data_IF_199589420274
#
_entry.id   IF_199589420274
#
_cell.length_a   1.000
_cell.length_b   1.000
_cell.length_c   1.000
_cell.angle_alpha   90.00
_cell.angle_beta   90.00
_cell.angle_gamma   90.00
#
_symmetry.space_group_name_H-M   'P 1'
#
loop_
_entity.id
_entity.type
_entity.pdbx_description
1 polymer ?
#
# COMPACT_ATOMS: atom_id res chain seq x y z
N UNK A 1 2.97 -13.12 -0.48
CA UNK A 1 2.35 -11.69 -1.13
C UNK A 1 3.64 -11.07 -1.87
N UNK A 2 3.41 -11.19 -3.35
CA UNK A 2 4.56 -10.84 -4.16
C UNK A 2 4.23 -9.14 -4.49
N UNK A 3 5.79 -7.88 -4.12
CA UNK A 3 5.21 -7.11 -4.52
C UNK A 3 6.81 -6.98 -5.85
N UNK A 4 6.39 -6.62 -6.70
CA UNK A 4 7.35 -6.31 -7.82
C UNK A 4 8.45 -5.18 -7.29
N UNK A 5 9.43 -5.08 -7.36
CA UNK A 5 11.07 -4.49 -6.96
C UNK A 5 10.67 -3.79 -5.25
N UNK A 6 9.99 -4.88 -4.30
CA UNK A 6 10.20 -4.45 -3.33
C UNK A 6 11.38 -4.16 -2.89
N UNK A 7 11.19 -2.44 -2.07
CA UNK A 7 12.19 -1.89 -0.91
C UNK A 7 11.51 -1.28 -0.07
N UNK A 8 12.87 -0.69 0.69
CA UNK A 8 12.41 0.25 1.64
C UNK A 8 12.93 1.57 1.36
N UNK A 9 11.97 3.03 1.29
CA UNK A 9 12.93 4.04 1.25
C UNK A 9 12.05 4.75 2.17
N UNK A 10 12.44 5.81 2.97
CA UNK A 10 11.42 6.94 3.51
C UNK A 10 10.95 6.64 4.62
N UNK A 11 11.24 5.60 4.94
CA UNK A 11 10.42 4.60 6.40
C UNK A 11 9.48 3.55 5.73
N UNK A 12 9.32 3.81 4.59
CA UNK A 12 7.94 2.94 3.89
C UNK A 12 8.71 1.46 2.74
N UNK A 13 7.53 0.79 3.27
CA UNK A 13 7.76 -0.22 2.11
C UNK A 13 7.66 0.16 0.94
N UNK A 14 7.93 -0.01 -0.43
CA UNK A 14 7.85 0.20 -1.70
C UNK A 14 7.59 -0.75 -2.63
N UNK A 15 6.94 -0.42 -3.63
CA UNK A 15 7.31 -1.46 -5.30
C UNK A 15 8.52 -0.65 -6.19
N UNK A 16 8.64 -1.03 -7.01
CA UNK A 16 9.45 -1.01 -8.05
C UNK A 16 9.11 0.16 -8.54
N UNK A 17 8.26 0.59 -8.64
CA UNK A 17 7.52 1.98 -9.00
C UNK A 17 7.52 3.25 -7.95
N UNK A 18 7.92 3.05 -7.03
CA UNK A 18 8.09 4.02 -5.55
C UNK A 18 6.67 3.81 -5.04
N UNK A 19 5.84 3.22 -5.56
CA UNK A 19 4.47 3.48 -4.46
C UNK A 19 4.71 2.50 -3.16
N UNK A 20 3.97 3.59 -2.20
CA UNK A 20 4.09 2.84 -0.80
C UNK A 20 2.93 1.47 -0.85
N UNK A 21 3.22 0.68 -0.36
CA UNK A 21 2.67 -0.44 -0.37
C UNK A 21 1.51 -0.69 0.78
N UNK A 22 0.32 -0.73 0.70
CA UNK A 22 -1.03 -0.64 1.55
C UNK A 22 -1.41 -2.11 1.57
N UNK A 23 -2.47 -1.83 2.28
CA UNK A 23 -3.53 -3.19 2.67
C UNK A 23 -4.52 -2.04 3.22
N UNK A 24 -5.54 -3.16 2.44
CA UNK A 24 -7.49 -2.11 2.50
C UNK A 24 -7.75 -3.24 2.97
N UNK A 25 -9.01 -2.85 2.75
CA UNK A 25 -10.70 -3.90 2.86
C UNK A 25 -10.88 -4.53 1.62
N UNK A 26 -10.78 -6.02 1.85
CA UNK A 26 -11.80 -6.74 0.94
C UNK A 26 -12.91 -5.91 -0.66
N UNK A 27 -12.91 -4.64 -0.04
CA UNK A 27 -14.04 -4.30 -1.38
C UNK A 27 -13.27 -3.14 -2.17
N UNK A 28 -11.80 -2.66 -1.90
CA UNK A 28 -10.97 -2.38 -2.48
C UNK A 28 -9.77 -3.26 -3.23
N UNK A 29 -9.79 -3.07 -4.64
CA UNK A 29 -9.01 -3.84 -5.56
C UNK A 29 -7.55 -4.09 -5.72
N UNK A 30 -6.82 -4.99 -5.52
CA UNK A 30 -5.42 -5.28 -5.56
C UNK A 30 -4.93 -4.12 -6.70
N UNK A 31 -4.06 -3.05 -6.84
CA UNK A 31 -3.43 -2.35 -7.57
C UNK A 31 -3.97 -1.05 -7.77
N UNK A 32 -5.05 -0.96 -6.81
CA UNK A 32 -5.64 0.23 -6.60
C UNK A 32 -4.78 1.66 -6.34
N UNK A 33 -4.35 2.57 -6.47
CA UNK A 33 -3.96 3.50 -6.45
C UNK A 33 -4.42 4.85 -5.71
N UNK A 34 -3.78 5.25 -4.61
CA UNK A 34 -4.31 5.88 -3.45
C UNK A 34 -3.21 6.93 -3.01
N UNK A 35 -4.10 8.30 -3.32
CA UNK A 35 -3.19 9.29 -2.64
C UNK A 35 -3.18 9.62 -0.92
N UNK A 36 -1.76 9.73 -0.41
CA UNK A 36 -1.05 9.71 0.64
C UNK A 36 -0.34 11.01 0.95
N UNK A 37 -0.80 11.56 2.19
CA UNK A 37 -0.12 12.66 2.85
C UNK A 37 1.55 12.69 3.19
N UNK A 38 2.38 11.16 2.69
CA UNK A 38 3.15 10.72 2.58
C UNK A 38 4.53 11.22 1.42
N UNK A 39 4.04 11.65 0.96
CA UNK A 39 4.62 12.77 -0.38
C UNK A 39 5.05 11.60 -1.33
N UNK A 40 4.43 10.02 -1.25
CA UNK A 40 3.88 9.22 -2.72
C UNK A 40 2.61 8.66 -2.50
N UNK A 41 2.08 8.40 -3.80
CA UNK A 41 0.87 7.70 -3.83
C UNK A 41 0.97 5.69 -2.62
N UNK A 42 -0.08 5.74 -2.52
CA UNK A 42 0.10 4.17 -2.53
C UNK A 42 -0.16 3.61 -3.26
N UNK A 43 -0.30 2.04 -3.24
CA UNK A 43 -0.85 0.29 -4.04
C UNK A 43 -1.30 -0.54 -3.18
N UNK A 44 -2.33 -0.43 -3.46
CA UNK A 44 -3.29 -1.96 -2.41
C UNK A 44 -2.16 -3.05 -2.63
N UNK A 45 -1.57 -3.78 -2.14
CA UNK A 45 -1.36 -4.72 -2.25
C UNK A 45 -1.45 -6.05 -1.93
N UNK A 46 -2.14 -5.91 -0.16
CA UNK A 46 -2.52 -6.70 0.62
C UNK A 46 -4.55 -6.26 0.60
N UNK A 47 -4.51 -7.22 1.96
CA UNK A 47 -6.43 -7.21 2.20
C UNK A 47 -5.76 -7.26 3.84
N UNK A 48 -6.60 -6.23 4.48
CA UNK A 48 -6.84 -6.22 6.04
C UNK A 48 -8.57 -6.86 6.29
N UNK A 49 -8.67 -7.89 6.17
CA UNK A 49 -9.96 -7.81 6.31
C UNK A 49 -10.96 -7.87 7.42
N UNK A 50 -10.21 -6.95 8.55
CA UNK A 50 -10.94 -6.10 9.33
C UNK A 50 -11.04 -4.84 9.25
N UNK A 51 -10.78 -4.26 8.03
CA UNK A 51 -11.05 -2.95 8.38
C UNK A 51 -12.10 -2.52 6.75
N UNK A 52 -12.81 -1.25 7.76
CA UNK A 52 -13.63 -0.57 6.74
C UNK A 52 -12.93 0.14 5.47
N UNK A 53 -13.53 0.08 4.13
CA UNK A 53 -13.27 0.70 2.97
C UNK A 53 -12.61 1.86 2.88
N UNK A 54 -12.77 2.96 3.74
CA UNK A 54 -11.86 4.09 3.37
C UNK A 54 -10.40 4.11 4.75
N UNK A 55 -9.97 2.63 5.23
CA UNK A 55 -9.07 2.41 6.32
C UNK A 55 -7.89 1.69 5.27
N UNK A 56 -6.56 2.25 5.51
CA UNK A 56 -5.28 1.33 5.05
C UNK A 56 -4.43 1.39 6.10
N UNK A 57 -3.78 0.72 5.74
CA UNK A 57 -2.81 0.18 6.44
C UNK A 57 -1.67 0.29 5.70
N UNK A 58 -0.46 1.06 6.44
CA UNK A 58 0.86 1.40 5.66
C UNK A 58 2.05 0.65 5.69
N UNK A 59 2.47 -0.39 4.80
CA UNK A 59 3.29 -1.14 5.66
C UNK A 59 5.04 -0.28 5.86
N UNK A 60 5.87 -0.17 6.80
CA UNK A 60 6.86 0.73 7.04
C UNK A 60 7.97 -0.33 7.71
N UNK A 61 9.20 0.40 7.90
CA UNK A 61 10.26 -0.45 8.57
C UNK A 61 11.39 0.72 9.13
#
# INVERSE_FOLDING_TARGET
>A
MNIPGRHTADGFVRDGEGYIVLAASSSVGHGTIIDTPFGSQGKVYDTCASCHAGWFDVYTR
#
